data_IF_383431164843
#
_entry.id   IF_383431164843
#
_cell.length_a   1.000
_cell.length_b   1.000
_cell.length_c   1.000
_cell.angle_alpha   90.00
_cell.angle_beta   90.00
_cell.angle_gamma   90.00
#
_symmetry.space_group_name_H-M   'P 1'
#
loop_
_entity.id
_entity.type
_entity.pdbx_description
1 polymer ?
#
# COMPACT_ATOMS: atom_id res chain seq x y z
N UNK A 1 -56.35 2.83 -5.23
CA UNK A 1 -55.54 3.23 -5.79
C UNK A 1 -54.35 3.40 -4.47
N UNK A 2 -53.05 2.64 -4.76
CA UNK A 2 -52.41 3.09 -3.38
C UNK A 2 -51.00 3.57 -3.91
N UNK A 3 -50.52 4.13 -4.17
CA UNK A 3 -49.34 5.00 -4.22
C UNK A 3 -48.49 4.91 -3.18
N UNK A 4 -47.43 3.78 -3.29
CA UNK A 4 -46.54 3.22 -2.80
C UNK A 4 -45.31 4.19 -2.79
N UNK A 5 -45.36 5.35 -1.78
CA UNK A 5 -43.80 5.68 -1.70
C UNK A 5 -42.95 4.97 -1.58
N UNK A 6 -42.19 4.80 -2.70
CA UNK A 6 -40.80 4.33 -2.03
C UNK A 6 -40.11 5.09 -1.75
N UNK A 7 -39.84 5.07 0.32
CA UNK A 7 -38.69 5.68 0.42
C UNK A 7 -37.32 5.28 0.46
N UNK A 8 -36.55 5.82 -1.12
CA UNK A 8 -35.43 5.42 -1.21
C UNK A 8 -34.80 5.75 0.15
N UNK A 9 -34.41 5.09 0.85
CA UNK A 9 -33.02 5.13 2.29
C UNK A 9 -32.17 5.47 1.54
N UNK A 10 -31.46 6.72 1.81
CA UNK A 10 -29.84 7.39 1.49
C UNK A 10 -28.54 6.30 1.67
N UNK A 11 -28.55 5.60 0.69
CA UNK A 11 -27.79 4.91 0.77
C UNK A 11 -26.54 5.60 1.65
N UNK A 12 -26.07 5.05 2.97
CA UNK A 12 -25.04 5.32 3.57
C UNK A 12 -23.92 4.92 2.80
N UNK A 13 -23.43 4.36 2.37
CA UNK A 13 -22.20 3.83 2.16
C UNK A 13 -21.11 4.59 3.03
N UNK A 14 -21.45 3.89 4.27
CA UNK A 14 -20.58 4.37 5.24
C UNK A 14 -19.32 2.93 4.90
N UNK A 15 -18.36 3.68 4.67
CA UNK A 15 -17.02 2.64 4.28
C UNK A 15 -16.61 1.88 5.58
N UNK A 16 -16.90 0.88 5.02
CA UNK A 16 -16.62 -0.04 6.31
C UNK A 16 -15.29 -0.72 6.55
N UNK A 17 -14.36 -0.23 7.68
CA UNK A 17 -13.63 0.67 8.26
C UNK A 17 -13.82 -0.94 9.75
N UNK A 18 -12.99 -1.00 9.68
CA UNK A 18 -11.51 -1.91 9.53
C UNK A 18 -11.85 -2.95 8.29
N UNK A 19 -10.69 -2.82 7.61
CA UNK A 19 -10.59 -4.18 6.32
C UNK A 19 -9.63 -4.81 6.57
N UNK A 20 -9.37 -5.87 6.78
CA UNK A 20 -7.81 -6.78 7.16
C UNK A 20 -7.85 -7.42 5.98
N UNK A 21 -6.18 -7.31 5.68
CA UNK A 21 -5.89 -8.25 4.32
C UNK A 21 -4.36 -9.07 4.41
N UNK A 22 -4.71 -10.22 3.94
CA UNK A 22 -3.23 -11.21 4.36
C UNK A 22 -2.77 -10.75 2.65
N UNK A 23 -1.11 -10.08 3.48
CA UNK A 23 -0.29 -10.38 2.15
C UNK A 23 1.16 -11.36 2.36
N UNK A 24 1.39 -11.58 1.74
CA UNK A 24 2.79 -12.39 1.48
C UNK A 24 4.22 -11.89 1.56
N UNK A 25 5.04 -12.20 2.40
CA UNK A 25 6.16 -11.52 2.02
C UNK A 25 7.54 -12.30 1.10
N UNK A 26 7.80 -11.80 -0.34
CA UNK A 26 8.50 -12.04 -0.86
C UNK A 26 10.17 -11.96 -1.03
N UNK A 27 10.78 -12.44 -1.44
CA UNK A 27 12.22 -12.14 -1.91
C UNK A 27 12.09 -11.25 -3.01
N UNK A 28 12.69 -10.31 -3.06
CA UNK A 28 13.19 -8.97 -3.92
C UNK A 28 14.46 -8.55 -3.90
N UNK A 29 15.35 -8.59 -4.99
CA UNK A 29 16.83 -7.96 -5.58
C UNK A 29 16.26 -6.14 -5.13
N UNK A 30 17.92 -5.84 -4.10
CA UNK A 30 18.18 -4.45 -4.00
C UNK A 30 18.31 -4.01 -5.35
N UNK A 31 17.78 -2.89 -5.55
CA UNK A 31 17.57 -1.67 -6.89
C UNK A 31 19.25 -1.00 -6.71
N UNK A 32 20.17 -1.53 -7.23
CA UNK A 32 21.29 -0.72 -7.25
C UNK A 32 22.89 -1.27 -6.74
N UNK A 33 22.27 -2.79 -6.89
CA UNK A 33 23.40 -4.06 -6.66
C UNK A 33 24.33 -3.98 -8.26
N UNK A 34 24.22 -3.76 -9.14
CA UNK A 34 25.16 -4.04 -10.41
C UNK A 34 25.04 -3.24 -11.26
N UNK A 35 26.28 -2.40 -11.54
CA UNK A 35 26.61 -1.34 -13.04
C UNK A 35 28.18 -1.72 -13.18
N UNK A 36 28.27 -3.39 -13.19
CA UNK A 36 29.71 -4.24 -13.88
C UNK A 36 29.86 -3.16 -15.08
N UNK A 37 30.40 -1.87 -15.78
CA UNK A 37 31.04 -1.29 -16.50
C UNK A 37 31.78 -1.65 -17.43
N UNK A 38 31.64 -2.91 -17.29
CA UNK A 38 33.36 -4.05 -17.76
C UNK A 38 32.84 -4.87 -19.28
N UNK A 39 33.28 -4.98 -19.96
CA UNK A 39 33.14 -5.98 -21.16
C UNK A 39 33.88 -7.41 -20.92
N UNK A 40 32.74 -8.03 -20.64
CA UNK A 40 32.94 -9.89 -20.43
C UNK A 40 32.07 -10.37 -19.24
N UNK A 41 32.16 -11.26 -18.93
CA UNK A 41 30.50 -12.30 -17.93
C UNK A 41 31.02 -11.61 -16.71
N UNK A 42 30.22 -10.84 -16.33
CA UNK A 42 30.02 -10.07 -14.35
C UNK A 42 29.28 -10.92 -13.85
N UNK A 43 29.91 -11.91 -12.71
CA UNK A 43 28.80 -12.14 -11.71
C UNK A 43 28.96 -11.18 -11.05
N UNK A 44 27.61 -10.56 -10.54
CA UNK A 44 27.01 -9.62 -9.59
C UNK A 44 26.33 -10.07 -8.33
N UNK A 45 27.18 -10.02 -7.17
CA UNK A 45 26.32 -10.45 -6.35
C UNK A 45 24.62 -10.52 -6.23
N UNK A 46 24.28 -10.85 -5.97
CA UNK A 46 22.43 -10.49 -6.02
C UNK A 46 22.33 -10.10 -4.39
N UNK A 47 22.22 -9.54 -4.07
CA UNK A 47 21.17 -9.00 -2.10
C UNK A 47 20.03 -9.47 -2.53
N UNK A 48 19.41 -10.44 -1.98
CA UNK A 48 18.16 -10.50 -1.33
C UNK A 48 17.36 -9.90 -0.73
N UNK A 49 16.52 -8.98 -0.47
CA UNK A 49 15.92 -8.32 0.56
C UNK A 49 14.53 -8.52 1.03
N UNK A 50 13.58 -8.44 2.04
CA UNK A 50 12.27 -9.14 1.87
C UNK A 50 11.38 -8.19 1.13
N UNK A 51 10.21 -8.60 1.02
CA UNK A 51 9.19 -7.30 0.15
C UNK A 51 7.81 -7.70 0.07
N UNK A 52 7.46 -6.53 0.41
CA UNK A 52 5.46 -6.26 0.68
C UNK A 52 5.33 -5.37 -0.39
N UNK A 53 4.15 -6.18 -1.16
CA UNK A 53 3.82 -5.28 -2.48
C UNK A 53 2.16 -5.21 -2.27
N UNK A 54 1.62 -4.00 -1.55
CA UNK A 54 0.71 -3.53 -1.76
C UNK A 54 -0.02 -3.01 -2.66
N UNK A 55 -1.25 -3.29 -3.34
CA UNK A 55 -2.14 -3.16 -4.83
C UNK A 55 -3.33 -3.11 -4.76
N UNK A 56 -3.98 -2.11 -5.27
CA UNK A 56 -5.61 -2.29 -5.36
C UNK A 56 -6.06 -1.24 -5.46
N UNK A 57 -7.36 -1.25 -5.42
CA UNK A 57 -8.11 0.58 -5.34
C UNK A 57 -8.56 1.04 -3.94
N UNK A 58 -8.33 0.01 -3.25
CA UNK A 58 -8.88 -0.36 -1.54
C UNK A 58 -7.83 0.77 -1.04
N UNK A 59 -6.43 1.36 -1.65
CA UNK A 59 -5.16 1.55 -1.74
C UNK A 59 -5.85 3.35 -1.25
N UNK A 60 -6.33 4.10 -2.43
CA UNK A 60 -6.60 5.24 -2.56
C UNK A 60 -7.93 5.23 -1.97
N UNK A 61 -8.72 4.07 -2.05
CA UNK A 61 -10.23 4.42 -0.95
C UNK A 61 -9.64 4.74 0.56
N UNK A 62 -8.44 4.19 1.25
CA UNK A 62 -7.55 4.56 2.33
C UNK A 62 -6.93 5.67 2.21
N UNK A 63 -7.03 6.69 1.55
CA UNK A 63 -6.33 8.14 0.99
C UNK A 63 -4.91 8.09 0.74
N UNK A 64 -4.47 7.09 0.10
CA UNK A 64 -2.78 6.88 -0.51
C UNK A 64 -3.21 6.76 -2.09
N UNK A 65 -2.67 8.40 -2.17
CA UNK A 65 -2.61 8.58 -3.95
C UNK A 65 -1.40 8.44 -4.81
N UNK A 66 -1.04 8.50 -5.14
CA UNK A 66 0.09 8.36 -6.35
C UNK A 66 0.67 9.63 -6.38
N UNK A 67 1.80 9.22 -6.29
CA UNK A 67 3.07 10.81 -5.86
C UNK A 67 2.66 11.07 -4.23
N UNK A 68 2.00 10.43 -3.35
CA UNK A 68 2.42 10.71 -1.98
C UNK A 68 3.05 9.81 -1.10
N UNK A 69 4.25 10.86 -0.28
CA UNK A 69 4.82 10.22 0.69
C UNK A 69 4.36 9.32 1.59
N UNK A 70 4.71 8.37 2.25
CA UNK A 70 4.30 7.41 2.97
C UNK A 70 5.24 7.30 4.06
N UNK A 71 4.64 7.43 5.51
CA UNK A 71 5.16 7.17 6.99
C UNK A 71 5.17 5.98 7.09
N UNK A 72 6.43 5.32 7.24
CA UNK A 72 6.17 3.75 7.75
C UNK A 72 6.90 3.74 9.50
N UNK A 73 6.35 3.50 9.96
CA UNK A 73 6.66 3.74 11.20
C UNK A 73 6.51 1.57 11.78
N UNK A 74 7.91 1.46 12.40
CA UNK A 74 8.43 -0.39 13.00
C UNK A 74 8.31 0.25 14.63
N UNK A 75 6.76 -0.64 15.23
CA UNK A 75 6.75 -1.18 16.40
C UNK A 75 7.14 -2.95 16.70
N UNK A 76 7.70 -3.07 18.23
CA UNK A 76 8.10 -4.13 18.31
C UNK A 76 7.20 -5.52 17.43
N UNK A 77 6.04 -5.36 17.37
CA UNK A 77 5.08 -6.41 16.77
C UNK A 77 4.36 -6.02 15.58
N UNK A 78 4.34 -4.47 15.12
CA UNK A 78 3.96 -4.37 13.93
C UNK A 78 4.12 -3.23 13.24
N UNK A 79 3.99 -2.99 11.80
CA UNK A 79 4.35 -1.33 10.99
C UNK A 79 3.16 -0.86 10.93
N UNK A 80 2.99 -0.21 11.03
CA UNK A 80 1.92 1.25 10.76
C UNK A 80 2.45 1.52 9.78
N UNK A 81 1.70 1.72 8.74
CA UNK A 81 2.22 2.97 7.13
C UNK A 81 0.79 3.52 7.03
N UNK A 82 1.09 5.24 7.20
CA UNK A 82 0.63 6.11 6.92
C UNK A 82 1.05 7.26 5.85
N UNK A 83 -0.34 7.71 5.37
CA UNK A 83 0.20 8.74 4.14
C UNK A 83 0.41 9.95 4.71
N UNK A 84 1.58 10.63 4.30
CA UNK A 84 2.39 11.47 4.86
C UNK A 84 1.66 12.68 5.37
N UNK A 85 0.95 13.06 4.56
CA UNK A 85 -0.24 13.90 4.67
C UNK A 85 -0.87 14.23 5.34
N UNK A 86 -1.70 13.35 6.20
CA UNK A 86 -2.63 12.91 7.45
C UNK A 86 -1.67 13.11 8.55
N UNK A 87 -0.46 13.03 8.87
CA UNK A 87 0.57 13.26 9.82
C UNK A 87 0.54 15.16 9.92
N UNK A 88 0.78 15.94 9.25
CA UNK A 88 0.90 16.74 8.75
C UNK A 88 -0.23 18.24 9.17
N UNK A 89 -1.76 17.63 9.61
CA UNK A 89 -2.43 18.53 10.17
C UNK A 89 -2.42 18.13 11.56
N UNK A 90 -1.56 18.19 12.32
CA UNK A 90 -1.75 18.03 14.21
C UNK A 90 -0.84 18.93 14.43
#
# INVERSE_FOLDING_TARGET
>A
MADQDITLEPRSAKEKFPISRKFTVLETVVEGYSRAKNIGVNYVPVKLEPCVVLRGKWLRDAGFEIGDEVVVTLNENDISIKPAKLLAER
#
